data_IF_461746948934
#
_entry.id   IF_461746948934
#
_cell.length_a   1.000
_cell.length_b   1.000
_cell.length_c   1.000
_cell.angle_alpha   90.00
_cell.angle_beta   90.00
_cell.angle_gamma   90.00
#
_symmetry.space_group_name_H-M   'P 1'
#
loop_
_entity.id
_entity.type
_entity.pdbx_description
1 polymer ?
#
# COMPACT_ATOMS: atom_id res chain seq x y z
N UNK A 1 18.29 28.41 -16.90
CA UNK A 1 19.51 28.09 -17.29
C UNK A 1 18.39 26.78 -18.38
N UNK A 2 18.42 27.04 -19.36
CA UNK A 2 18.20 26.08 -20.37
C UNK A 2 18.94 25.11 -21.34
N UNK A 3 19.10 24.25 -21.21
CA UNK A 3 19.86 23.27 -21.97
C UNK A 3 18.76 22.60 -22.65
N UNK A 4 18.88 22.62 -24.30
CA UNK A 4 18.18 22.43 -25.42
C UNK A 4 19.64 21.22 -25.94
N UNK A 5 18.60 19.89 -26.17
CA UNK A 5 19.74 18.96 -26.16
C UNK A 5 19.05 18.62 -27.81
N UNK A 6 20.14 19.05 -28.94
CA UNK A 6 19.47 18.58 -30.46
C UNK A 6 19.59 16.95 -30.53
N UNK A 7 18.88 16.37 -31.61
CA UNK A 7 18.86 15.57 -32.14
C UNK A 7 19.96 15.36 -33.10
N UNK A 8 20.71 13.87 -33.21
CA UNK A 8 21.70 13.63 -34.33
C UNK A 8 21.14 12.10 -34.48
N UNK A 9 20.10 11.76 -35.83
CA UNK A 9 20.69 10.82 -36.80
C UNK A 9 22.02 10.05 -36.91
N UNK A 10 22.55 8.77 -36.86
CA UNK A 10 23.03 8.10 -37.92
C UNK A 10 23.00 6.56 -37.78
N UNK A 11 22.36 6.30 -39.04
CA UNK A 11 21.97 5.14 -39.97
C UNK A 11 23.38 4.10 -39.68
N UNK A 12 22.57 3.03 -40.05
CA UNK A 12 23.23 2.19 -40.71
C UNK A 12 24.44 1.04 -40.43
N UNK A 13 23.93 -0.50 -40.34
CA UNK A 13 24.75 -1.48 -40.99
C UNK A 13 24.30 -3.12 -40.57
N UNK A 14 23.83 -3.45 -41.88
CA UNK A 14 23.35 -4.99 -41.73
C UNK A 14 24.58 -5.56 -41.39
N UNK A 15 24.62 -6.75 -41.10
CA UNK A 15 25.50 -7.98 -41.21
C UNK A 15 25.04 -9.05 -41.46
N UNK A 16 24.34 -9.78 -41.99
CA UNK A 16 24.07 -11.25 -42.03
C UNK A 16 25.74 -12.59 -41.88
N UNK A 17 24.84 -12.55 -40.67
CA UNK A 17 26.27 -14.18 -39.95
C UNK A 17 25.29 -15.36 -39.69
N UNK A 18 25.33 -16.70 -41.06
CA UNK A 18 25.09 -17.89 -40.53
C UNK A 18 25.94 -18.85 -40.12
N UNK A 19 25.27 -19.32 -38.98
CA UNK A 19 26.26 -20.65 -38.84
C UNK A 19 26.07 -21.28 -37.41
N UNK A 20 25.32 -22.75 -37.50
CA UNK A 20 25.46 -24.47 -36.84
C UNK A 20 25.26 -24.23 -35.12
N UNK A 21 24.03 -25.21 -35.63
CA UNK A 21 23.44 -25.94 -34.70
C UNK A 21 24.72 -26.89 -34.05
N UNK A 22 24.87 -26.89 -32.52
CA UNK A 22 25.19 -27.97 -31.84
C UNK A 22 24.32 -29.07 -30.91
N UNK A 23 23.70 -29.77 -30.85
CA UNK A 23 22.59 -30.30 -30.00
C UNK A 23 23.92 -31.36 -28.77
N UNK A 24 23.65 -31.47 -27.85
CA UNK A 24 24.02 -31.97 -27.11
C UNK A 24 23.46 -32.65 -26.31
N UNK A 25 22.48 -33.53 -26.22
CA UNK A 25 21.56 -34.60 -25.32
C UNK A 25 22.77 -35.27 -23.99
N UNK A 26 22.08 -35.00 -22.43
CA UNK A 26 23.08 -35.79 -21.93
C UNK A 26 21.85 -36.45 -21.26
N UNK A 27 22.21 -37.65 -20.61
CA UNK A 27 21.36 -38.57 -20.35
C UNK A 27 20.85 -38.93 -19.02
N UNK A 28 20.08 -39.14 -18.00
CA UNK A 28 19.06 -38.86 -17.04
C UNK A 28 19.54 -40.37 -16.53
N UNK A 29 19.94 -40.66 -15.22
CA UNK A 29 20.43 -41.91 -14.24
C UNK A 29 19.57 -41.35 -13.08
N UNK A 30 18.46 -41.47 -12.40
CA UNK A 30 18.64 -43.20 -12.41
C UNK A 30 19.28 -43.47 -10.62
N UNK A 31 17.92 -43.60 -10.02
CA UNK A 31 16.98 -44.15 -8.84
C UNK A 31 18.06 -44.07 -7.43
N UNK A 32 17.00 -43.75 -6.22
CA UNK A 32 16.67 -45.08 -5.22
C UNK A 32 15.40 -43.92 -4.44
N UNK A 33 14.49 -44.90 -4.47
CA UNK A 33 13.78 -44.65 -3.45
C UNK A 33 14.30 -45.64 -2.48
N UNK A 34 13.67 -45.42 -0.96
CA UNK A 34 13.42 -46.02 0.27
C UNK A 34 12.81 -45.86 0.65
N UNK A 35 11.11 -46.28 1.11
CA UNK A 35 10.47 -47.40 1.73
C UNK A 35 10.23 -47.27 3.56
N UNK A 36 9.52 -46.90 3.40
CA UNK A 36 8.42 -46.53 4.67
C UNK A 36 9.04 -47.10 6.16
N UNK A 37 8.40 -46.86 7.15
CA UNK A 37 8.27 -47.77 8.44
C UNK A 37 6.72 -46.84 9.38
N UNK A 38 6.16 -47.84 9.11
CA UNK A 38 4.39 -47.24 9.66
C UNK A 38 5.04 -47.50 11.68
N UNK A 39 4.15 -46.98 12.51
CA UNK A 39 3.77 -47.36 13.22
C UNK A 39 3.81 -47.15 15.02
N UNK A 40 2.78 -46.62 15.48
CA UNK A 40 2.60 -46.35 16.95
C UNK A 40 1.91 -45.46 17.63
N UNK A 41 0.75 -45.28 17.52
CA UNK A 41 -0.55 -45.26 18.89
C UNK A 41 -0.11 -44.62 19.45
N UNK A 42 -1.12 -43.38 19.75
CA UNK A 42 -1.83 -42.57 20.73
C UNK A 42 -1.32 -42.42 22.26
N UNK A 43 -1.62 -41.24 22.66
CA UNK A 43 -1.26 -40.36 23.72
C UNK A 43 -2.24 -39.08 23.81
N UNK A 44 -2.89 -38.86 24.25
CA UNK A 44 -3.94 -37.98 25.04
C UNK A 44 -2.37 -36.69 25.34
N UNK A 45 -3.31 -35.38 24.65
CA UNK A 45 -3.16 -34.27 25.69
C UNK A 45 -2.18 -33.46 25.57
N UNK A 46 -1.90 -32.62 24.21
CA UNK A 46 -1.22 -31.87 23.72
C UNK A 46 -2.14 -30.68 23.56
N UNK A 47 -1.41 -29.32 24.52
CA UNK A 47 -1.82 -28.37 24.39
C UNK A 47 -0.98 -27.74 23.44
N UNK A 48 -2.04 -27.06 22.36
CA UNK A 48 -1.06 -26.57 21.32
C UNK A 48 -0.85 -25.45 21.36
N UNK A 49 0.65 -25.50 21.77
CA UNK A 49 1.43 -23.97 22.00
C UNK A 49 1.56 -23.70 20.14
N UNK A 50 0.39 -21.99 19.57
CA UNK A 50 0.91 -21.81 18.56
C UNK A 50 2.09 -21.01 18.80
N UNK A 51 2.98 -21.95 17.82
CA UNK A 51 4.32 -21.55 17.49
C UNK A 51 4.09 -20.39 16.34
N UNK A 52 4.26 -19.37 17.09
CA UNK A 52 4.41 -18.33 15.77
C UNK A 52 5.80 -18.63 14.70
N UNK A 53 5.63 -19.38 13.75
CA UNK A 53 6.65 -19.32 12.96
C UNK A 53 7.33 -18.57 12.60
N UNK A 54 8.43 -18.12 13.70
CA UNK A 54 9.46 -16.62 12.96
C UNK A 54 10.03 -17.47 11.74
N UNK A 55 9.78 -16.54 10.41
CA UNK A 55 10.58 -17.30 9.10
C UNK A 55 12.03 -17.46 9.32
N UNK A 56 12.55 -18.13 8.77
CA UNK A 56 13.95 -18.16 8.69
C UNK A 56 14.90 -16.70 8.86
N UNK A 57 16.10 -16.40 9.44
CA UNK A 57 16.54 -15.45 9.25
C UNK A 57 17.32 -15.53 7.51
N UNK A 58 17.15 -14.40 6.53
CA UNK A 58 17.56 -14.43 5.53
C UNK A 58 19.17 -13.46 5.70
N UNK A 59 20.32 -14.80 6.44
CA UNK A 59 21.73 -13.91 6.53
C UNK A 59 22.48 -12.66 5.68
N UNK A 60 22.01 -12.97 4.38
CA UNK A 60 22.35 -12.22 3.23
C UNK A 60 21.44 -10.87 3.29
N UNK A 61 20.07 -10.76 3.44
CA UNK A 61 19.55 -9.12 4.11
C UNK A 61 20.16 -9.12 5.13
N UNK A 62 20.54 -9.81 6.16
CA UNK A 62 21.04 -9.07 7.47
C UNK A 62 22.35 -8.31 6.85
N UNK A 63 23.22 -9.39 6.22
CA UNK A 63 24.63 -8.50 5.78
C UNK A 63 24.64 -7.45 5.12
N UNK A 64 23.42 -7.50 3.97
CA UNK A 64 23.32 -5.92 3.13
C UNK A 64 22.98 -5.23 4.15
N UNK A 65 21.94 -5.36 5.11
CA UNK A 65 21.32 -4.41 6.09
C UNK A 65 22.92 -3.60 6.87
N UNK A 66 23.66 -4.38 7.30
CA UNK A 66 24.93 -4.19 7.82
C UNK A 66 25.85 -3.03 7.18
N UNK A 67 26.01 -3.57 5.48
CA UNK A 67 26.77 -2.99 4.78
C UNK A 67 26.21 -1.60 4.41
N UNK A 68 25.13 -1.18 4.43
CA UNK A 68 24.18 -0.28 3.86
C UNK A 68 23.99 0.67 4.84
N UNK A 69 23.68 0.41 6.53
CA UNK A 69 24.30 1.28 7.53
C UNK A 69 25.65 1.33 8.10
N UNK A 70 26.92 0.91 6.78
CA UNK A 70 27.89 1.65 7.63
C UNK A 70 28.69 2.73 5.88
N UNK A 71 27.73 2.23 5.16
CA UNK A 71 27.66 3.21 3.95
C UNK A 71 26.98 4.42 3.84
N UNK A 72 26.11 4.61 4.32
CA UNK A 72 25.01 5.73 4.21
C UNK A 72 25.00 5.84 6.25
N UNK A 73 26.16 6.65 6.77
CA UNK A 73 25.36 6.67 8.14
C UNK A 73 24.71 7.79 8.21
N UNK A 74 23.69 7.46 9.64
CA UNK A 74 22.45 8.45 9.31
C UNK A 74 21.32 8.16 9.16
N UNK A 75 21.25 7.22 8.22
CA UNK A 75 19.77 5.68 7.58
C UNK A 75 19.39 5.83 8.72
N UNK A 76 18.16 5.30 9.17
CA UNK A 76 16.98 4.77 9.51
C UNK A 76 16.76 3.30 8.84
N UNK A 77 17.70 2.52 8.53
CA UNK A 77 17.30 1.23 8.21
C UNK A 77 16.32 -0.19 9.07
N UNK A 78 15.31 0.24 9.05
CA UNK A 78 14.69 -0.82 9.48
C UNK A 78 14.60 -2.41 9.41
N UNK A 79 14.39 -2.44 8.17
CA UNK A 79 14.48 -3.80 7.34
C UNK A 79 14.94 -3.77 6.28
N UNK A 80 15.63 -5.17 5.24
CA UNK A 80 16.19 -5.21 4.25
C UNK A 80 15.54 -6.91 4.33
N UNK A 81 14.75 -6.70 2.67
CA UNK A 81 14.26 -7.72 2.49
C UNK A 81 14.97 -8.23 0.98
N UNK A 82 15.21 -9.37 0.75
CA UNK A 82 15.28 -9.89 -0.76
C UNK A 82 13.64 -9.74 -1.85
N UNK A 83 14.26 -9.47 -2.97
CA UNK A 83 12.87 -9.33 -3.91
C UNK A 83 13.27 -10.67 -5.16
N UNK A 84 12.16 -11.22 -5.55
CA UNK A 84 12.56 -12.11 -6.84
C UNK A 84 13.03 -11.97 -7.77
N UNK A 85 13.45 -10.11 -7.83
CA UNK A 85 14.35 -10.24 -9.33
C UNK A 85 16.15 -9.85 -8.79
N UNK A 86 16.20 -10.32 -7.87
CA UNK A 86 17.75 -10.73 -7.86
C UNK A 86 18.59 -8.94 -6.38
N UNK A 87 17.20 -8.04 -6.75
CA UNK A 87 17.35 -6.96 -5.75
C UNK A 87 17.28 -6.85 -4.40
N UNK A 88 18.29 -6.20 -3.71
CA UNK A 88 17.59 -6.19 -2.19
C UNK A 88 16.57 -4.85 -1.85
N UNK A 89 15.66 -4.61 -1.17
CA UNK A 89 14.73 -3.63 -0.55
C UNK A 89 15.28 -3.49 0.34
N UNK A 90 15.36 -2.50 0.14
CA UNK A 90 15.74 -1.31 1.96
C UNK A 90 14.98 -0.85 2.07
N UNK A 91 14.00 -0.60 3.18
CA UNK A 91 13.14 0.03 3.89
C UNK A 91 13.78 1.03 4.70
N UNK A 92 13.78 2.46 4.50
CA UNK A 92 13.89 3.66 4.94
C UNK A 92 12.57 4.24 5.88
N UNK A 93 11.95 3.87 6.63
CA UNK A 93 10.69 4.22 7.52
C UNK A 93 9.82 3.61 6.45
N UNK A 94 9.10 4.48 5.64
CA UNK A 94 7.89 4.25 4.56
C UNK A 94 8.46 4.21 3.12
N UNK A 95 9.80 4.95 3.08
CA UNK A 95 10.46 5.10 1.72
C UNK A 95 11.18 3.21 1.76
N UNK A 96 10.99 3.44 -0.11
CA UNK A 96 11.80 1.34 -0.39
C UNK A 96 13.26 2.25 -1.38
N UNK A 97 13.71 1.62 -1.00
CA UNK A 97 15.00 1.68 -1.68
C UNK A 97 15.89 0.58 -2.35
N UNK A 98 16.65 0.16 -3.46
CA UNK A 98 16.77 -0.90 -3.61
C UNK A 98 18.38 -1.18 -3.90
N UNK A 99 18.85 -2.12 -4.01
CA UNK A 99 20.90 -2.44 -3.72
C UNK A 99 20.93 -3.64 -4.38
N UNK A 100 22.26 -3.89 -4.32
CA UNK A 100 22.91 -5.17 -4.97
C UNK A 100 23.50 -5.74 -3.73
N UNK A 101 23.20 -7.39 -3.64
CA UNK A 101 24.28 -7.23 -2.69
C UNK A 101 24.98 -6.70 -1.87
N UNK A 102 26.03 -6.63 -2.50
CA UNK A 102 27.34 -5.42 -2.15
C UNK A 102 26.81 -4.21 -2.07
N UNK A 103 25.87 -3.97 -2.08
CA UNK A 103 25.79 -1.95 -1.58
C UNK A 103 26.63 -1.74 -2.60
N UNK A 104 26.84 -1.99 -3.74
CA UNK A 104 27.54 -0.72 -4.94
C UNK A 104 26.84 0.16 -5.45
N UNK A 105 25.57 -0.12 -5.46
CA UNK A 105 24.55 1.25 -6.28
C UNK A 105 23.75 1.25 -5.43
N UNK A 106 22.50 2.75 -5.50
CA UNK A 106 21.21 2.41 -4.64
C UNK A 106 20.65 2.85 -5.91
N UNK A 107 18.98 2.52 -5.94
CA UNK A 107 17.90 2.97 -6.98
C UNK A 107 17.13 3.18 -6.16
N UNK A 108 16.88 4.57 -6.41
CA UNK A 108 15.19 5.81 -5.86
C UNK A 108 14.49 5.49 -7.23
N UNK A 109 13.06 5.18 -6.32
CA UNK A 109 12.07 4.80 -7.65
C UNK A 109 10.84 3.57 -7.80
N UNK A 110 10.24 3.56 -8.80
CA UNK A 110 9.36 2.52 -8.59
C UNK A 110 9.97 1.55 -9.47
N UNK A 111 9.87 0.04 -8.81
CA UNK A 111 10.12 -0.92 -9.26
C UNK A 111 8.94 -1.99 -10.14
N UNK A 112 9.28 -1.74 -11.08
CA UNK A 112 8.16 -2.34 -12.10
C UNK A 112 8.34 -3.62 -12.90
N UNK A 113 7.33 -4.75 -12.64
CA UNK A 113 7.78 -6.14 -13.43
C UNK A 113 7.06 -5.74 -14.78
N UNK A 114 8.24 -5.79 -15.67
CA UNK A 114 7.87 -5.47 -16.69
C UNK A 114 6.89 -6.78 -17.73
N UNK A 115 6.88 -7.60 -17.08
CA UNK A 115 6.02 -8.96 -17.62
C UNK A 115 4.49 -8.60 -17.30
N UNK A 116 4.36 -8.42 -15.97
CA UNK A 116 2.65 -8.03 -15.17
C UNK A 116 2.47 -6.64 -15.62
N UNK A 117 3.58 -5.79 -15.48
CA UNK A 117 3.54 -4.31 -15.12
C UNK A 117 2.90 -3.91 -13.71
N UNK A 118 3.28 -4.95 -12.94
CA UNK A 118 3.19 -4.63 -11.38
C UNK A 118 3.86 -3.56 -11.04
N UNK A 119 3.69 -2.90 -10.19
CA UNK A 119 3.95 -1.98 -9.49
C UNK A 119 4.59 -2.42 -8.04
N UNK A 120 5.64 -3.58 -8.04
CA UNK A 120 6.35 -4.12 -6.69
C UNK A 120 6.76 -3.22 -5.52
N UNK A 121 7.58 -2.07 -5.75
CA UNK A 121 7.32 -1.16 -4.90
C UNK A 121 5.80 -0.56 -4.12
N UNK A 122 4.86 -0.52 -4.43
CA UNK A 122 3.80 0.21 -4.26
C UNK A 122 3.37 -0.81 -3.35
N UNK A 123 3.00 -2.13 -3.97
CA UNK A 123 2.41 -3.44 -3.49
C UNK A 123 3.54 -3.30 -2.06
N UNK A 124 4.95 -3.19 -1.98
CA UNK A 124 5.32 -3.72 -0.40
C UNK A 124 5.10 -2.17 0.64
N UNK A 125 4.91 -1.23 -0.27
CA UNK A 125 4.53 0.05 0.48
C UNK A 125 3.09 -0.16 1.19
N UNK A 126 2.25 -0.55 0.58
CA UNK A 126 1.15 -0.96 0.75
C UNK A 126 0.55 -2.15 1.96
N UNK A 127 1.90 -3.21 1.76
CA UNK A 127 1.63 -4.13 2.78
C UNK A 127 2.57 -3.31 3.91
N UNK A 128 3.80 -2.54 3.96
CA UNK A 128 4.07 -2.09 5.13
C UNK A 128 3.53 -1.47 5.58
N UNK A 129 2.38 -0.65 5.20
CA UNK A 129 1.35 0.19 5.36
C UNK A 129 0.04 -0.04 6.44
N UNK A 130 0.07 -1.34 6.17
CA UNK A 130 -1.13 -2.45 6.54
C UNK A 130 -1.28 -1.99 8.37
N UNK A 131 -2.62 -1.46 8.18
CA UNK A 131 -3.35 -1.76 9.55
C UNK A 131 -4.45 -2.11 9.43
N UNK A 132 -4.45 -3.28 10.99
CA UNK A 132 -5.83 -3.85 11.31
C UNK A 132 -7.13 -3.01 11.06
N UNK A 133 -8.05 -3.29 10.81
CA UNK A 133 -9.30 -2.26 10.33
C UNK A 133 -9.93 -1.89 11.80
N UNK A 134 -10.29 -2.72 12.87
CA UNK A 134 -9.98 -2.51 13.84
C UNK A 134 -9.51 -1.78 15.17
N UNK A 135 -7.92 -1.80 14.48
CA UNK A 135 -7.58 -0.75 15.36
C UNK A 135 -7.07 0.80 15.25
N UNK A 136 -8.54 0.78 14.07
CA UNK A 136 -8.40 2.16 13.84
C UNK A 136 -9.43 2.99 14.62
N UNK A 137 -9.40 3.72 15.35
CA UNK A 137 -10.38 4.65 16.40
C UNK A 137 -11.57 5.04 15.26
N UNK A 138 -12.77 4.55 14.85
CA UNK A 138 -13.94 4.51 14.93
C UNK A 138 -15.29 5.46 14.86
N UNK A 139 -14.72 5.96 15.58
CA UNK A 139 -15.26 7.32 16.43
C UNK A 139 -14.90 8.31 16.16
N UNK A 140 -13.89 8.55 16.44
CA UNK A 140 -13.55 9.97 15.40
C UNK A 140 -13.83 9.82 13.81
N UNK A 141 -14.61 9.19 13.18
CA UNK A 141 -15.35 9.02 12.08
C UNK A 141 -16.93 9.27 11.57
N UNK A 142 -16.83 9.89 10.67
CA UNK A 142 -18.21 10.36 9.85
C UNK A 142 -18.65 8.70 9.67
N UNK A 143 -19.81 7.73 10.49
CA UNK A 143 -19.89 6.22 9.84
C UNK A 143 -21.15 6.81 8.80
N UNK A 144 -21.60 6.23 7.90
CA UNK A 144 -22.34 6.06 6.94
C UNK A 144 -22.52 4.69 6.59
N UNK A 145 -24.25 4.14 6.46
CA UNK A 145 -24.05 3.02 5.98
C UNK A 145 -25.22 2.58 4.82
N UNK A 146 -24.88 1.97 3.74
CA UNK A 146 -25.84 1.64 2.33
C UNK A 146 -25.86 0.12 2.65
N UNK A 147 -27.40 -0.46 2.26
CA UNK A 147 -27.64 -1.61 2.26
C UNK A 147 -27.18 -2.52 3.73
N UNK A 148 -26.77 -3.56 3.84
CA UNK A 148 -26.77 -4.26 4.95
C UNK A 148 -25.37 -3.81 5.45
N UNK A 149 -24.48 -2.84 4.59
CA UNK A 149 -23.33 -2.23 5.41
C UNK A 149 -22.30 -3.16 5.38
N UNK A 150 -22.36 -4.58 5.19
CA UNK A 150 -21.35 -5.69 5.36
C UNK A 150 -19.96 -5.48 4.84
N UNK A 151 -19.80 -4.82 3.96
CA UNK A 151 -18.53 -4.51 3.48
C UNK A 151 -18.14 -3.32 4.12
N UNK A 152 -16.72 -2.88 4.48
CA UNK A 152 -16.26 -1.78 5.07
C UNK A 152 -15.30 -1.13 4.92
N UNK A 153 -14.88 0.16 4.48
CA UNK A 153 -13.95 1.32 4.20
C UNK A 153 -13.79 2.19 5.34
N UNK A 154 -12.81 2.42 5.64
CA UNK A 154 -12.28 3.73 6.14
C UNK A 154 -11.44 4.39 5.05
N UNK A 155 -11.67 6.09 5.40
CA UNK A 155 -11.20 6.79 4.53
C UNK A 155 -10.84 8.02 5.13
N UNK A 156 -9.66 8.82 4.91
CA UNK A 156 -9.41 10.38 4.67
C UNK A 156 -9.67 10.97 3.77
N UNK A 157 -10.50 11.92 4.23
CA UNK A 157 -10.87 12.99 2.80
C UNK A 157 -10.92 14.27 3.06
N UNK A 158 -10.28 14.95 2.37
CA UNK A 158 -10.25 16.58 2.63
C UNK A 158 -11.60 17.07 1.61
N UNK A 159 -12.43 18.06 2.63
CA UNK A 159 -13.15 18.48 2.17
C UNK A 159 -13.14 19.62 0.58
N UNK A 160 -11.92 19.83 0.16
CA UNK A 160 -11.66 20.89 -1.15
C UNK A 160 -10.78 19.75 -2.22
N UNK A 161 -10.61 18.67 -1.43
CA UNK A 161 -10.22 17.45 -2.40
C UNK A 161 -10.85 16.91 -3.71
N UNK A 162 -10.50 17.53 -5.61
CA UNK A 162 -11.19 16.76 -5.69
C UNK A 162 -11.46 15.62 -6.31
N UNK A 163 -9.93 14.55 -5.72
CA UNK A 163 -10.35 12.84 -6.16
C UNK A 163 -11.15 12.39 -5.18
N UNK A 164 -11.29 13.34 -3.74
CA UNK A 164 -12.23 12.86 -2.39
C UNK A 164 -13.69 12.99 -3.57
N UNK A 165 -13.76 14.11 -4.30
CA UNK A 165 -15.33 14.44 -4.48
C UNK A 165 -15.58 13.20 -5.64
N UNK A 166 -14.52 12.51 -6.75
CA UNK A 166 -14.75 11.36 -7.03
C UNK A 166 -14.87 10.42 -6.75
N UNK A 167 -14.09 10.07 -5.84
CA UNK A 167 -14.44 8.60 -5.22
C UNK A 167 -15.43 8.60 -4.58
N UNK A 168 -16.28 9.73 -4.22
CA UNK A 168 -17.46 9.99 -3.73
C UNK A 168 -18.89 9.82 -4.35
N UNK A 169 -18.51 9.95 -5.75
CA UNK A 169 -19.06 9.09 -7.12
C UNK A 169 -19.15 7.82 -7.15
N UNK A 170 -18.26 7.06 -7.15
CA UNK A 170 -17.93 6.09 -7.38
C UNK A 170 -18.23 5.35 -5.97
N UNK A 171 -18.36 5.49 -4.85
CA UNK A 171 -19.00 5.05 -3.93
C UNK A 171 -20.74 4.98 -3.95
N UNK A 172 -21.22 5.74 -4.97
CA UNK A 172 -22.43 6.04 -4.99
C UNK A 172 -23.26 4.65 -5.50
N UNK A 173 -21.99 4.10 -6.44
CA UNK A 173 -22.30 2.73 -7.05
C UNK A 173 -22.15 1.04 -6.48
N UNK A 174 -21.82 1.48 -4.89
CA UNK A 174 -21.29 0.74 -4.34
C UNK A 174 -22.27 -0.04 -2.99
N UNK A 175 -23.14 -0.78 -3.46
CA UNK A 175 -23.87 -1.53 -1.93
C UNK A 175 -23.57 -2.13 -1.25
N UNK A 176 -24.00 -2.35 0.15
CA UNK A 176 -24.05 -3.14 1.28
C UNK A 176 -22.58 -3.00 1.81
N UNK A 177 -21.82 -1.37 2.00
CA UNK A 177 -21.25 -0.73 2.20
C UNK A 177 -21.20 0.49 3.33
N UNK A 178 -20.07 0.08 4.35
CA UNK A 178 -20.42 0.67 5.95
C UNK A 178 -19.16 2.05 5.45
N UNK A 179 -19.15 3.35 5.03
CA UNK A 179 -18.08 3.70 4.43
C UNK A 179 -17.71 4.77 6.22
N UNK A 180 -16.46 4.43 6.78
CA UNK A 180 -16.39 5.30 7.91
C UNK A 180 -14.77 6.49 7.30
N UNK A 181 -15.69 7.58 7.64
CA UNK A 181 -14.77 8.98 6.67
C UNK A 181 -14.01 9.99 7.90
N UNK A 182 -12.91 9.59 7.74
CA UNK A 182 -12.07 10.69 8.63
C UNK A 182 -11.70 12.06 8.27
N UNK A 183 -12.17 13.41 8.50
CA UNK A 183 -12.01 14.00 8.06
C UNK A 183 -10.90 14.89 8.42
N UNK A 184 -10.40 14.91 7.26
CA UNK A 184 -8.66 15.32 6.96
C UNK A 184 -8.18 16.53 6.28
N UNK A 185 -8.09 17.70 7.12
CA UNK A 185 -8.02 19.34 6.55
C UNK A 185 -6.34 19.77 6.22
N UNK A 186 -5.98 18.88 5.13
CA UNK A 186 -4.88 19.18 5.04
C UNK A 186 -4.12 20.13 3.79
N UNK A 187 -5.24 20.24 2.88
CA UNK A 187 -5.04 21.01 1.40
C UNK A 187 -5.09 22.27 1.89
N UNK A 188 -5.95 23.31 2.65
CA UNK A 188 -6.15 24.43 2.76
C UNK A 188 -6.69 24.98 3.79
N UNK A 189 -6.68 26.28 4.48
CA UNK A 189 -7.35 26.93 5.50
C UNK A 189 -8.98 26.61 5.91
N UNK A 190 -9.64 27.14 4.20
CA UNK A 190 -10.95 26.36 4.03
C UNK A 190 -11.33 25.12 4.69
N UNK A 191 -10.39 24.26 4.30
CA UNK A 191 -10.97 22.59 4.75
C UNK A 191 -10.94 22.72 6.13
N UNK A 192 -10.65 23.45 6.89
CA UNK A 192 -10.93 23.34 8.51
C UNK A 192 -12.04 23.77 8.83
N UNK A 193 -12.77 25.01 8.05
CA UNK A 193 -13.66 25.48 8.31
C UNK A 193 -14.73 24.74 7.74
N UNK A 194 -14.78 24.11 6.97
CA UNK A 194 -15.62 23.15 6.31
C UNK A 194 -16.02 21.61 6.99
N UNK A 195 -14.53 21.27 7.76
CA UNK A 195 -14.58 20.27 8.89
C UNK A 195 -15.41 20.46 9.72
N UNK A 196 -15.07 21.93 10.37
CA UNK A 196 -15.94 21.74 11.72
C UNK A 196 -17.31 22.39 11.29
N UNK A 197 -17.78 22.67 9.99
CA UNK A 197 -19.44 22.87 9.78
C UNK A 197 -19.78 21.49 9.38
N UNK A 198 -19.25 20.88 9.03
CA UNK A 198 -19.73 19.54 8.88
C UNK A 198 -19.75 18.22 10.12
N UNK A 199 -18.92 18.58 10.80
CA UNK A 199 -18.86 17.63 12.05
C UNK A 199 -19.22 18.57 13.22
N UNK A 200 -19.66 19.70 13.09
CA UNK A 200 -21.08 20.43 13.99
C UNK A 200 -22.31 19.72 13.52
N UNK A 201 -22.53 19.69 12.37
CA UNK A 201 -24.04 19.39 11.91
C UNK A 201 -24.79 18.29 12.57
N UNK A 202 -26.06 18.76 12.91
CA UNK A 202 -27.21 17.66 13.07
C UNK A 202 -26.93 16.41 12.51
N UNK A 203 -26.80 15.87 10.98
CA UNK A 203 -26.21 14.68 10.45
C UNK A 203 -25.13 15.01 9.98
N UNK A 204 -23.90 14.88 10.22
CA UNK A 204 -22.36 14.56 9.49
C UNK A 204 -22.49 14.01 8.32
N UNK A 205 -23.24 13.25 7.89
CA UNK A 205 -23.09 12.24 6.81
C UNK A 205 -23.78 12.79 5.82
N UNK A 206 -25.17 13.17 6.07
CA UNK A 206 -25.90 14.24 5.08
C UNK A 206 -25.15 15.71 4.77
N UNK A 207 -24.67 15.78 5.77
CA UNK A 207 -23.79 17.38 5.23
C UNK A 207 -22.49 16.99 4.82
N UNK A 208 -21.68 16.23 5.14
CA UNK A 208 -20.71 15.48 3.90
C UNK A 208 -21.04 15.53 2.65
N UNK A 209 -22.21 14.87 2.44
CA UNK A 209 -22.86 14.24 1.09
C UNK A 209 -23.15 15.50 -0.17
N UNK A 210 -23.81 16.53 0.98
CA UNK A 210 -24.06 17.74 0.57
C UNK A 210 -23.06 18.41 -0.51
N UNK A 211 -22.02 18.81 0.47
CA UNK A 211 -20.87 19.04 0.15
C UNK A 211 -20.05 18.09 -1.01
N UNK A 212 -19.99 17.24 -0.84
CA UNK A 212 -18.73 16.10 -1.81
C UNK A 212 -19.12 15.87 -3.28
N UNK A 213 -20.76 15.74 -2.82
CA UNK A 213 -21.34 14.79 -3.83
C UNK A 213 -22.32 16.64 -4.74
N UNK A 214 -22.54 17.07 -4.18
CA UNK A 214 -23.51 18.47 -4.64
C UNK A 214 -23.27 19.52 -4.45
N UNK A 215 -22.18 19.79 -4.00
CA UNK A 215 -21.65 21.00 -3.83
C UNK A 215 -22.57 22.02 -2.87
N UNK A 216 -23.02 21.71 -1.92
CA UNK A 216 -23.97 22.47 -0.87
C UNK A 216 -23.14 22.49 0.13
N UNK A 217 -22.97 24.25 0.46
CA UNK A 217 -21.92 24.12 1.43
C UNK A 217 -22.47 24.20 2.37
N UNK A 218 -21.50 23.41 3.74
CA UNK A 218 -22.01 23.39 5.11
C UNK A 218 -22.79 24.28 5.86
N UNK A 219 -23.74 24.50 6.48
CA UNK A 219 -24.24 25.64 7.57
C UNK A 219 -23.43 25.56 8.31
N UNK A 220 -23.22 27.23 8.58
CA UNK A 220 -21.87 27.41 9.71
C UNK A 220 -22.05 26.74 10.87
N UNK A 221 -21.80 26.13 11.69
CA UNK A 221 -21.99 25.60 12.99
C UNK A 221 -20.75 26.00 13.90
N UNK A 222 -20.75 25.63 15.28
CA UNK A 222 -19.39 25.76 16.19
C UNK A 222 -19.60 24.56 17.28
N UNK A 223 -18.80 23.34 17.53
CA UNK A 223 -18.50 22.56 18.43
C UNK A 223 -17.35 22.53 18.51
N UNK A 224 -16.79 21.70 19.61
CA UNK A 224 -15.82 20.83 19.34
C UNK A 224 -15.28 19.84 18.29
N UNK A 225 -14.30 20.35 17.45
CA UNK A 225 -14.15 19.32 16.76
C UNK A 225 -12.73 18.65 17.11
N UNK A 226 -12.74 17.12 17.19
CA UNK A 226 -11.16 16.60 17.00
C UNK A 226 -10.26 16.47 16.22
N UNK A 227 -10.10 17.78 15.32
CA UNK A 227 -8.86 18.32 14.67
C UNK A 227 -7.61 17.72 14.92
N UNK A 228 -7.15 17.93 16.08
CA UNK A 228 -5.67 17.98 16.59
C UNK A 228 -5.54 16.38 16.42
N UNK A 229 -6.76 15.59 16.80
CA UNK A 229 -6.67 13.87 16.85
C UNK A 229 -6.93 13.64 15.76
N UNK A 230 -7.45 14.13 14.74
CA UNK A 230 -7.71 13.65 13.23
C UNK A 230 -6.38 13.70 12.21
N UNK A 231 -5.63 14.59 12.68
CA UNK A 231 -4.58 15.51 12.25
C UNK A 231 -3.82 14.21 12.75
N UNK A 232 -3.11 14.06 13.63
CA UNK A 232 -2.44 12.91 14.88
C UNK A 232 -2.32 12.14 14.21
N UNK A 233 -3.65 10.99 13.69
CA UNK A 233 -4.08 9.55 13.31
C UNK A 233 -3.95 9.87 11.73
N UNK A 234 -3.85 10.97 10.91
CA UNK A 234 -3.44 10.47 9.55
C UNK A 234 -1.87 10.74 9.58
N UNK A 235 -1.55 11.51 10.45
CA UNK A 235 0.30 11.52 11.07
C UNK A 235 0.89 9.97 11.17
N UNK A 236 0.75 9.58 12.00
CA UNK A 236 0.89 8.48 12.58
C UNK A 236 0.07 7.27 11.72
N UNK A 237 -0.65 6.87 10.77
CA UNK A 237 -0.90 6.35 9.63
C UNK A 237 -0.18 6.62 8.61
N UNK A 238 0.70 7.98 8.58
CA UNK A 238 1.29 7.82 7.79
C UNK A 238 0.50 8.11 6.22
N UNK A 239 -0.72 9.09 6.52
CA UNK A 239 -1.71 9.39 5.34
C UNK A 239 -1.34 10.79 4.35
N UNK A 240 -0.15 10.66 3.56
CA UNK A 240 0.29 11.64 3.11
C UNK A 240 -0.55 12.20 1.87
N UNK A 241 -2.00 11.99 1.48
CA UNK A 241 -2.98 12.54 0.66
C UNK A 241 -3.83 12.34 0.71
N UNK A 242 -4.83 12.79 0.38
CA UNK A 242 -6.40 12.71 0.12
C UNK A 242 -7.05 12.03 -1.10
N UNK A 243 -7.75 11.17 -1.50
CA UNK A 243 -8.58 10.20 -0.54
C UNK A 243 -7.16 9.05 -0.28
N UNK A 244 -7.42 8.91 1.08
CA UNK A 244 -6.48 7.37 1.47
C UNK A 244 -7.84 6.68 1.95
N UNK A 245 -7.60 5.31 1.64
CA UNK A 245 -8.99 4.01 1.91
C UNK A 245 -8.15 3.31 2.66
N UNK A 246 -8.48 2.55 3.48
CA UNK A 246 -8.12 1.50 4.53
C UNK A 246 -9.00 0.69 4.71
N UNK A 247 -8.66 -0.74 4.36
CA UNK A 247 -9.79 -2.04 3.82
C UNK A 247 -10.03 -2.51 4.92
N UNK A 248 -11.06 -3.35 5.13
CA UNK A 248 -11.45 -4.75 6.18
C UNK A 248 -10.39 -5.56 6.17
N UNK A 249 -9.50 -5.51 4.98
CA UNK A 249 -8.39 -7.00 5.27
C UNK A 249 -7.41 -6.47 5.81
N UNK A 250 -6.86 -4.64 6.26
CA UNK A 250 -5.84 -4.00 6.54
C UNK A 250 -5.07 -3.70 5.57
N UNK A 251 -5.21 -3.96 3.84
CA UNK A 251 -4.79 -3.30 3.36
C UNK A 251 -5.17 -1.39 2.91
N UNK A 252 -4.31 -0.96 2.42
CA UNK A 252 -4.82 0.61 2.02
C UNK A 252 -3.89 0.52 0.31
N UNK A 253 -4.76 2.02 0.31
CA UNK A 253 -4.63 2.62 -1.16
C UNK A 253 -4.56 4.23 -0.79
N UNK A 254 -3.62 5.00 -1.83
CA UNK A 254 -3.77 6.26 -1.90
C UNK A 254 -4.81 6.89 -3.28
N UNK A 255 -5.50 7.66 -3.12
CA UNK A 255 -6.30 8.16 -4.56
C UNK A 255 -7.41 7.43 -5.07
N UNK A 256 -8.75 8.26 -5.71
CA UNK A 256 -9.26 7.59 -6.15
C UNK A 256 -9.47 6.76 -6.61
N UNK A 257 -10.05 5.51 -6.64
CA UNK A 257 -10.29 4.44 -7.13
C UNK A 257 -11.45 3.85 -7.78
N UNK A 258 -10.95 3.60 -9.49
CA UNK A 258 -12.25 2.96 -10.67
C UNK A 258 -13.10 1.98 -9.76
N UNK A 259 -14.42 1.84 -10.23
CA UNK A 259 -15.64 1.18 -9.34
C UNK A 259 -14.76 -0.11 -9.82
N UNK A 260 -14.55 -0.84 -10.39
CA UNK A 260 -14.42 -2.01 -10.43
C UNK A 260 -12.75 -2.65 -9.44
N UNK A 261 -12.38 -1.74 -9.67
CA UNK A 261 -10.80 -1.61 -8.97
C UNK A 261 -11.06 -1.83 -7.36
N UNK A 262 -12.89 -0.67 -6.77
CA UNK A 262 -12.69 -0.69 -5.52
C UNK A 262 -13.80 -1.87 -4.94
N UNK A 263 -14.65 -2.47 -6.08
CA UNK A 263 -15.41 -3.49 -5.77
C UNK A 263 -14.73 -4.71 -5.81
N UNK A 264 -13.18 -4.89 -6.09
CA UNK A 264 -12.63 -5.83 -5.73
C UNK A 264 -11.77 -5.75 -4.91
N UNK A 265 -11.63 -4.70 -3.68
CA UNK A 265 -10.49 -4.11 -2.89
C UNK A 265 -11.80 -4.69 -1.53
N UNK A 266 -13.67 -4.60 -1.93
CA UNK A 266 -14.46 -4.41 -0.73
C UNK A 266 -15.16 -5.68 -0.58
N UNK A 267 -14.32 -7.07 -1.53
CA UNK A 267 -14.91 -8.43 -1.56
C UNK A 267 -14.60 -9.12 -0.85
#
# INVERSE_FOLDING_TARGET
MNFRFSATLAACFMAAGLGLSASAQAQATGDKAVSTSTVGQAGKGSKSYSTTQVAPADLVADAVKERFRQRFTGMDVTAVRRTPYGLFEVQLGMDLIYTDEKVTWVMEGPLIDAMTRRDVTRESQERLSAVTFDQLPLDLAIKQVKGDGSRKVAIFEDPNCGYCKQLRKTLEDVDNLTVYTFLYPILSPDSKTKVRDVWCAKDQGAAWDDWMLRGKKPATANCEVPEDKLLALGQQLMVRGTPTLFFADGTRTSGALPLEQLKARLN
#
